data_IF_153216026798
#
_entry.id   IF_153216026798
#
_cell.length_a   1.000
_cell.length_b   1.000
_cell.length_c   1.000
_cell.angle_alpha   90.00
_cell.angle_beta   90.00
_cell.angle_gamma   90.00
#
_symmetry.space_group_name_H-M   'P 1'
#
loop_
_entity.id
_entity.type
_entity.pdbx_description
1 polymer ?
#
# COMPACT_ATOMS: atom_id res chain seq x y z
N UNK A 1 -34.81 83.35 -2.29
CA UNK A 1 -36.26 83.12 -3.35
C UNK A 1 -35.91 83.53 -4.58
N UNK A 2 -36.06 82.54 -5.84
CA UNK A 2 -37.20 81.51 -5.74
C UNK A 2 -37.15 79.99 -5.99
N UNK A 3 -37.97 79.56 -6.62
CA UNK A 3 -38.54 78.08 -6.54
C UNK A 3 -37.62 76.72 -7.39
N UNK A 4 -38.05 75.81 -7.32
CA UNK A 4 -37.59 74.46 -7.34
C UNK A 4 -38.17 74.07 -8.96
N UNK A 5 -37.87 72.73 -9.23
CA UNK A 5 -37.99 71.53 -10.42
C UNK A 5 -37.03 70.99 -10.66
N UNK A 6 -36.57 70.05 -11.16
CA UNK A 6 -37.48 68.90 -11.57
C UNK A 6 -36.95 67.36 -11.55
N UNK A 7 -37.07 66.18 -10.84
CA UNK A 7 -36.60 64.96 -11.25
C UNK A 7 -37.18 63.93 -12.42
N UNK A 8 -36.27 63.42 -13.06
CA UNK A 8 -36.67 61.72 -13.19
C UNK A 8 -36.44 61.00 -12.97
N UNK A 9 -36.32 60.15 -12.14
CA UNK A 9 -37.26 58.77 -12.46
C UNK A 9 -36.67 57.94 -13.61
N UNK A 10 -36.64 56.52 -13.05
CA UNK A 10 -36.14 55.15 -13.68
C UNK A 10 -35.58 54.98 -15.05
N UNK A 11 -34.06 54.17 -14.77
CA UNK A 11 -34.66 52.64 -14.99
C UNK A 11 -33.85 51.75 -14.32
N UNK A 12 -34.43 51.18 -13.29
CA UNK A 12 -33.63 49.53 -12.76
C UNK A 12 -33.97 48.38 -13.58
N UNK A 13 -32.85 47.77 -14.56
CA UNK A 13 -33.38 46.07 -15.04
C UNK A 13 -33.22 45.42 -14.22
N UNK A 14 -34.59 44.51 -14.16
CA UNK A 14 -34.47 43.68 -13.17
C UNK A 14 -33.79 42.25 -13.47
N UNK A 15 -32.36 41.84 -13.40
CA UNK A 15 -31.51 40.21 -13.64
C UNK A 15 -32.52 39.56 -13.10
N UNK A 16 -33.34 38.86 -14.27
CA UNK A 16 -33.71 37.70 -13.70
C UNK A 16 -32.64 36.21 -13.98
N UNK A 17 -32.69 35.93 -12.77
CA UNK A 17 -31.77 34.58 -12.30
C UNK A 17 -32.73 33.74 -12.80
N UNK A 18 -32.36 32.39 -13.97
CA UNK A 18 -33.18 31.68 -13.92
C UNK A 18 -33.44 30.59 -12.61
N UNK A 19 -33.97 30.14 -12.14
CA UNK A 19 -34.46 29.56 -11.12
C UNK A 19 -33.75 28.03 -11.59
N UNK A 20 -32.78 27.64 -11.06
CA UNK A 20 -31.88 26.07 -10.85
C UNK A 20 -33.27 25.13 -10.54
N UNK A 21 -33.87 24.38 -10.86
CA UNK A 21 -34.82 22.95 -10.21
C UNK A 21 -34.33 22.27 -8.90
N UNK A 22 -34.59 22.74 -8.01
CA UNK A 22 -34.15 21.90 -6.96
C UNK A 22 -34.35 20.37 -7.37
N UNK A 23 -33.60 19.49 -7.21
CA UNK A 23 -34.06 17.62 -7.00
C UNK A 23 -34.83 17.57 -5.82
N UNK A 24 -35.83 17.03 -6.10
CA UNK A 24 -36.26 16.38 -5.19
C UNK A 24 -36.02 15.58 -3.61
N UNK A 25 -36.16 15.84 -2.69
CA UNK A 25 -35.04 14.99 -1.51
C UNK A 25 -35.64 13.54 -1.97
N UNK A 26 -36.54 13.08 -2.34
CA UNK A 26 -36.26 11.39 -2.72
C UNK A 26 -35.43 11.16 -4.04
N UNK A 27 -35.26 12.22 -4.69
CA UNK A 27 -33.92 11.41 -6.02
C UNK A 27 -32.59 11.54 -5.18
N UNK A 28 -32.64 12.55 -3.98
CA UNK A 28 -30.94 12.89 -3.03
C UNK A 28 -31.22 11.66 -2.42
N UNK A 29 -31.77 11.04 -1.76
CA UNK A 29 -31.63 9.58 -0.83
C UNK A 29 -31.73 8.75 -1.79
N UNK A 30 -31.74 8.46 -3.10
CA UNK A 30 -31.52 7.16 -4.01
C UNK A 30 -30.02 7.31 -4.34
N UNK A 31 -29.39 8.68 -4.58
CA UNK A 31 -28.18 8.80 -4.95
C UNK A 31 -26.61 8.63 -4.14
N UNK A 32 -27.69 8.81 -2.71
CA UNK A 32 -26.70 8.74 -1.35
C UNK A 32 -26.34 7.15 -1.00
N UNK A 33 -27.54 6.27 -1.24
CA UNK A 33 -27.71 5.33 -1.39
C UNK A 33 -26.86 4.38 -2.22
N UNK A 34 -26.99 4.81 -3.09
CA UNK A 34 -25.79 4.12 -4.40
C UNK A 34 -24.42 4.90 -3.91
N UNK A 35 -23.68 5.28 -4.22
CA UNK A 35 -23.08 6.08 -3.75
C UNK A 35 -22.22 5.13 -2.76
N UNK A 36 -22.78 4.63 -1.31
CA UNK A 36 -22.55 3.93 -0.25
C UNK A 36 -22.58 2.81 -0.52
N UNK A 37 -23.35 2.14 -1.79
CA UNK A 37 -23.18 0.62 -2.04
C UNK A 37 -21.75 0.84 -3.15
N UNK A 38 -21.59 1.56 -3.93
CA UNK A 38 -20.45 1.71 -4.60
C UNK A 38 -19.48 1.69 -3.56
N UNK A 39 -18.91 2.26 -2.85
CA UNK A 39 -17.94 2.65 -1.80
C UNK A 39 -17.89 1.10 -1.05
N UNK A 40 -19.08 0.36 -1.02
CA UNK A 40 -18.92 -0.72 -0.20
C UNK A 40 -18.37 -1.64 -1.11
N UNK A 41 -18.89 -1.70 -2.85
CA UNK A 41 -18.44 -2.94 -3.86
C UNK A 41 -16.87 -2.40 -3.79
N UNK A 42 -16.45 -1.25 -3.91
CA UNK A 42 -15.12 -1.03 -4.00
C UNK A 42 -14.13 -1.32 -3.24
N UNK A 43 -14.70 -1.28 -1.54
CA UNK A 43 -13.85 -1.87 -0.92
C UNK A 43 -13.80 -3.21 -0.57
N UNK A 44 -15.16 -4.17 -1.02
CA UNK A 44 -15.17 -5.74 -1.18
C UNK A 44 -14.20 -6.05 -2.31
N UNK A 45 -14.48 -4.96 -3.57
CA UNK A 45 -13.50 -5.62 -4.75
C UNK A 45 -11.86 -5.98 -4.61
N UNK A 46 -11.49 -4.94 -3.53
CA UNK A 46 -10.33 -4.85 -3.03
C UNK A 46 -9.32 -5.55 -1.80
N UNK A 47 -10.62 -5.82 -1.39
CA UNK A 47 -10.53 -7.41 -0.24
C UNK A 47 -10.24 -8.66 -0.68
N UNK A 48 -10.95 -8.79 -2.23
CA UNK A 48 -10.64 -9.73 -3.20
C UNK A 48 -9.52 -10.29 -3.77
N UNK A 49 -8.46 -9.73 -3.47
CA UNK A 49 -7.34 -10.30 -4.31
C UNK A 49 -6.67 -11.34 -3.03
N UNK A 50 -6.65 -12.70 -3.10
CA UNK A 50 -5.82 -13.74 -2.54
C UNK A 50 -4.07 -12.89 -2.05
N UNK A 51 -3.99 -12.61 -0.58
CA UNK A 51 -2.74 -11.83 -0.51
C UNK A 51 -1.63 -13.19 -0.43
N UNK A 52 -1.00 -12.48 -1.46
CA UNK A 52 0.50 -13.04 -1.72
C UNK A 52 1.56 -12.74 -0.86
N UNK A 53 2.27 -13.45 0.07
CA UNK A 53 3.17 -13.43 1.01
C UNK A 53 4.20 -13.89 0.63
N UNK A 54 4.96 -13.00 -0.27
CA UNK A 54 6.88 -13.89 -0.11
C UNK A 54 7.75 -13.36 0.96
N UNK A 55 7.92 -14.95 0.84
CA UNK A 55 9.12 -14.51 2.53
C UNK A 55 10.54 -14.42 1.74
N UNK A 56 11.11 -12.93 2.13
CA UNK A 56 12.13 -12.65 1.95
C UNK A 56 13.10 -12.89 2.99
N UNK A 57 13.49 -13.88 3.90
CA UNK A 57 14.07 -14.54 4.53
C UNK A 57 14.76 -15.69 3.77
N UNK A 58 15.81 -15.34 2.92
CA UNK A 58 16.35 -16.03 2.19
C UNK A 58 17.30 -17.50 2.61
N UNK A 59 17.59 -17.60 3.76
CA UNK A 59 18.31 -18.72 4.24
C UNK A 59 17.92 -19.14 5.80
N UNK A 60 16.15 -19.03 6.36
CA UNK A 60 16.09 -19.39 7.27
C UNK A 60 16.00 -21.07 7.55
N UNK A 61 16.65 -21.58 8.42
CA UNK A 61 16.68 -23.50 8.17
C UNK A 61 15.39 -23.84 8.54
N UNK A 62 14.30 -23.32 9.09
CA UNK A 62 12.94 -23.31 9.10
C UNK A 62 12.36 -23.12 8.34
N UNK A 63 12.64 -22.51 7.13
CA UNK A 63 12.06 -22.24 5.88
C UNK A 63 11.23 -23.42 5.17
N UNK A 64 11.95 -24.38 5.15
CA UNK A 64 11.50 -25.90 4.58
C UNK A 64 10.53 -26.16 5.33
N UNK A 65 9.99 -26.57 6.30
CA UNK A 65 9.26 -26.34 7.39
C UNK A 65 8.31 -25.98 7.44
N UNK A 66 8.16 -24.47 7.26
CA UNK A 66 6.88 -23.29 6.83
C UNK A 66 6.55 -23.93 5.92
N UNK A 67 7.04 -24.03 4.84
CA UNK A 67 6.75 -24.48 2.87
C UNK A 67 5.69 -26.24 3.70
N UNK A 68 6.27 -26.93 4.42
CA UNK A 68 6.13 -27.75 4.34
C UNK A 68 4.39 -27.89 5.29
N UNK A 69 4.45 -27.15 6.25
CA UNK A 69 3.53 -26.35 7.42
C UNK A 69 2.22 -25.62 6.59
N UNK A 70 2.18 -25.12 5.46
CA UNK A 70 1.82 -24.29 4.29
C UNK A 70 1.21 -25.49 3.88
N UNK A 71 1.32 -25.85 2.66
CA UNK A 71 1.20 -27.25 1.86
C UNK A 71 0.26 -27.97 2.61
N UNK A 72 0.47 -28.59 3.74
CA UNK A 72 -0.21 -29.48 4.57
C UNK A 72 -1.92 -29.02 4.70
N UNK A 73 -2.18 -27.26 5.53
CA UNK A 73 -3.04 -26.80 6.17
C UNK A 73 -3.42 -25.98 5.02
N UNK A 74 -2.97 -25.58 3.86
CA UNK A 74 -4.06 -24.89 2.68
C UNK A 74 -4.28 -25.54 1.29
N UNK A 75 -3.11 -25.99 1.07
CA UNK A 75 -3.31 -26.95 -0.07
C UNK A 75 -5.12 -27.42 -0.46
N UNK A 76 -5.58 -27.53 0.50
CA UNK A 76 -7.17 -27.82 0.35
C UNK A 76 -8.18 -26.84 0.32
N UNK A 77 -7.27 -25.77 1.03
CA UNK A 77 -7.84 -24.45 1.04
C UNK A 77 -8.28 -22.95 -0.28
N UNK A 78 -7.50 -23.53 -1.12
CA UNK A 78 -7.21 -22.61 -2.36
C UNK A 78 -5.81 -21.98 -2.13
N UNK A 79 -5.02 -21.98 -0.43
CA UNK A 79 -3.58 -21.75 -1.18
C UNK A 79 -2.54 -22.45 -1.88
N UNK A 80 -1.67 -21.17 -2.58
CA UNK A 80 -0.58 -21.63 -3.44
C UNK A 80 0.83 -21.34 -2.54
N UNK A 81 1.63 -22.34 -3.27
CA UNK A 81 2.93 -22.17 -2.86
C UNK A 81 3.91 -21.74 -4.40
N UNK A 82 4.51 -20.56 -4.79
CA UNK A 82 4.85 -20.74 -5.80
C UNK A 82 6.90 -20.89 -5.24
N UNK A 83 7.82 -21.64 -5.26
CA UNK A 83 9.15 -22.10 -5.01
C UNK A 83 9.89 -21.46 -5.58
N UNK A 84 9.42 -20.74 -7.49
CA UNK A 84 10.44 -20.12 -7.80
C UNK A 84 10.51 -18.37 -7.48
N UNK A 85 9.04 -18.04 -6.62
CA UNK A 85 9.11 -16.91 -5.97
C UNK A 85 9.01 -16.52 -4.68
N UNK A 86 9.30 -18.09 -3.83
CA UNK A 86 9.52 -18.32 -2.87
C UNK A 86 8.41 -17.68 -1.64
N UNK A 87 6.80 -17.43 -2.43
CA UNK A 87 5.53 -17.12 -1.68
C UNK A 87 4.55 -18.11 -1.59
N UNK A 88 3.76 -17.51 -0.81
CA UNK A 88 2.57 -18.31 -0.54
C UNK A 88 1.26 -17.33 -0.64
N UNK A 89 0.60 -17.98 -1.35
CA UNK A 89 -0.66 -17.34 -1.80
C UNK A 89 -1.69 -17.59 -0.71
N UNK A 90 -2.46 -17.16 0.31
CA UNK A 90 -3.23 -17.19 1.29
C UNK A 90 -4.77 -16.59 0.79
N UNK A 91 -5.85 -17.63 1.04
CA UNK A 91 -6.96 -17.41 0.84
C UNK A 91 -7.64 -15.34 1.41
N UNK A 92 -7.06 -15.31 2.86
CA UNK A 92 -7.28 -14.39 3.14
C UNK A 92 -5.95 -13.92 4.14
N UNK A 93 -5.97 -12.61 4.36
CA UNK A 93 -4.83 -11.67 5.07
C UNK A 93 -4.85 -12.60 6.15
N UNK A 94 -5.95 -12.72 7.06
CA UNK A 94 -6.66 -12.84 8.62
C UNK A 94 -5.82 -14.53 8.10
N UNK A 95 -5.60 -15.11 7.53
CA UNK A 95 -4.69 -16.58 7.56
C UNK A 95 -3.90 -16.53 7.62
N UNK A 96 -3.01 -15.77 6.75
CA UNK A 96 -2.01 -15.59 6.71
C UNK A 96 -1.16 -15.25 8.00
N UNK A 97 -2.04 -14.30 8.70
CA UNK A 97 -1.52 -13.74 9.35
C UNK A 97 -1.57 -15.05 11.25
N UNK A 98 -2.73 -15.78 11.45
CA UNK A 98 -2.56 -17.07 12.00
C UNK A 98 -1.48 -17.88 11.72
N UNK A 99 -1.34 -18.38 10.52
CA UNK A 99 -0.36 -19.10 10.09
C UNK A 99 0.90 -18.74 10.69
N UNK A 100 1.58 -17.59 10.64
CA UNK A 100 2.79 -16.90 10.84
C UNK A 100 2.76 -16.87 12.37
N UNK A 101 1.34 -16.67 12.61
CA UNK A 101 1.78 -16.95 14.21
C UNK A 101 2.02 -17.88 14.45
N UNK A 102 1.40 -19.32 14.32
CA UNK A 102 1.07 -20.80 14.86
C UNK A 102 3.11 -20.97 14.49
N UNK A 103 3.54 -20.66 13.15
CA UNK A 103 5.26 -20.69 12.67
C UNK A 103 6.16 -19.82 14.23
N UNK A 104 5.72 -18.56 14.44
CA UNK A 104 6.26 -18.27 15.47
C UNK A 104 6.50 -19.06 16.54
N UNK A 105 4.86 -19.17 17.21
CA UNK A 105 4.83 -20.02 18.32
C UNK A 105 5.69 -21.39 18.52
N UNK A 106 5.91 -21.77 17.12
CA UNK A 106 7.08 -23.19 17.15
C UNK A 106 8.25 -22.84 16.93
N UNK A 107 8.85 -21.03 17.44
CA UNK A 107 10.16 -20.98 17.66
C UNK A 107 11.21 -21.14 16.15
N UNK A 108 10.26 -20.88 14.77
CA UNK A 108 10.64 -20.52 13.51
C UNK A 108 11.06 -19.23 13.46
N UNK A 109 12.05 -19.06 12.50
CA UNK A 109 12.38 -17.96 12.42
C UNK A 109 12.01 -17.12 10.35
N UNK A 110 11.60 -16.04 10.69
CA UNK A 110 10.76 -16.04 8.89
C UNK A 110 10.34 -14.50 8.91
N UNK A 111 10.45 -13.73 7.75
CA UNK A 111 10.11 -12.51 7.31
C UNK A 111 9.69 -12.50 6.09
N UNK A 112 8.16 -12.58 6.16
CA UNK A 112 7.13 -12.56 5.47
C UNK A 112 6.92 -11.04 4.84
N UNK A 113 6.68 -11.07 3.82
CA UNK A 113 6.05 -9.43 2.93
C UNK A 113 4.80 -9.47 1.99
N UNK A 114 3.78 -9.23 2.13
CA UNK A 114 3.26 -8.65 1.28
C UNK A 114 3.81 -8.08 -0.24
N UNK A 115 3.10 -8.87 -0.99
CA UNK A 115 3.57 -8.55 -2.62
C UNK A 115 2.66 -8.70 -3.54
N UNK A 116 2.67 -7.76 -4.22
CA UNK A 116 2.05 -7.39 -5.65
C UNK A 116 1.62 -8.67 -6.52
N UNK A 117 0.94 -9.04 -7.63
CA UNK A 117 0.97 -10.05 -8.32
C UNK A 117 1.84 -10.95 -9.22
N UNK A 118 2.80 -9.56 -9.29
CA UNK A 118 3.94 -9.94 -10.37
C UNK A 118 5.01 -10.32 -8.95
N UNK A 119 4.95 -10.19 -7.77
CA UNK A 119 5.80 -10.89 -7.09
C UNK A 119 6.70 -10.15 -6.52
N UNK A 120 6.44 -9.17 -6.59
CA UNK A 120 7.35 -7.96 -6.32
C UNK A 120 6.95 -7.20 -4.59
N UNK A 121 7.49 -6.84 -3.38
CA UNK A 121 7.10 -6.52 -2.39
C UNK A 121 5.99 -5.04 -2.66
N UNK A 122 4.90 -5.07 -1.78
CA UNK A 122 3.85 -3.99 -2.28
C UNK A 122 4.87 -2.71 -1.40
N UNK A 123 4.77 -1.61 -1.34
CA UNK A 123 4.94 -0.27 -0.86
C UNK A 123 4.26 0.11 0.26
N UNK A 124 4.71 -0.09 0.98
CA UNK A 124 3.89 0.32 2.44
C UNK A 124 3.18 -1.09 2.61
N UNK A 125 3.15 -2.38 2.43
CA UNK A 125 2.65 -3.41 2.38
C UNK A 125 2.52 -3.77 4.07
N UNK A 126 1.83 -4.67 4.21
CA UNK A 126 1.73 -5.81 5.73
C UNK A 126 3.10 -6.61 5.31
N UNK A 127 3.51 -6.22 6.82
CA UNK A 127 4.71 -7.45 6.96
C UNK A 127 4.28 -7.81 8.29
N UNK A 128 5.53 -9.33 7.94
CA UNK A 128 5.27 -10.60 9.62
C UNK A 128 6.58 -10.94 9.47
N UNK A 129 7.30 -10.87 10.77
CA UNK A 129 8.64 -11.48 10.95
C UNK A 129 8.20 -12.12 12.19
N UNK A 130 9.52 -12.98 12.23
CA UNK A 130 9.89 -14.09 13.97
C UNK A 130 11.12 -14.21 13.93
N UNK A 131 11.86 -13.87 15.23
CA UNK A 131 13.41 -14.20 15.19
C UNK A 131 13.60 -15.86 15.57
N UNK A 132 12.25 -16.30 15.84
CA UNK A 132 12.38 -17.85 16.55
C UNK A 132 12.28 -17.31 17.90
N UNK A 133 11.74 -16.85 18.51
CA UNK A 133 11.54 -16.30 19.71
C UNK A 133 10.27 -16.71 20.53
N UNK A 134 9.53 -16.95 19.75
CA UNK A 134 7.79 -17.50 20.10
C UNK A 134 7.15 -16.31 19.79
N UNK A 135 7.73 -15.30 19.10
CA UNK A 135 6.50 -14.63 19.12
C UNK A 135 6.66 -14.05 17.48
N UNK A 136 5.42 -13.26 17.04
CA UNK A 136 5.51 -12.73 15.58
C UNK A 136 5.07 -11.15 16.22
N UNK A 137 5.90 -10.84 14.78
CA UNK A 137 5.65 -9.10 14.96
C UNK A 137 5.14 -8.67 13.54
N UNK A 138 4.10 -8.43 13.43
CA UNK A 138 3.43 -7.72 12.43
C UNK A 138 3.34 -6.11 12.16
N UNK A 139 2.96 -5.70 10.88
CA UNK A 139 2.69 -4.17 10.90
C UNK A 139 3.41 -4.01 9.15
N UNK A 140 3.95 -2.68 9.30
CA UNK A 140 4.36 -1.95 9.16
C UNK A 140 5.92 -2.04 8.40
N UNK A 141 7.26 -1.80 8.42
CA UNK A 141 8.63 -1.64 8.74
C UNK A 141 9.09 -1.25 9.99
N UNK A 142 8.61 0.22 10.01
CA UNK A 142 8.11 0.95 11.07
C UNK A 142 7.67 0.32 12.23
N UNK A 143 6.90 0.23 12.14
CA UNK A 143 6.21 -0.32 13.70
C UNK A 143 6.35 -2.12 14.05
N UNK A 144 6.99 -2.61 12.95
CA UNK A 144 7.90 -3.93 13.43
C UNK A 144 9.32 -3.63 14.38
N UNK A 145 10.30 -2.26 13.41
CA UNK A 145 11.10 -1.92 14.37
C UNK A 145 11.12 -1.27 15.71
N UNK A 146 10.00 -0.88 15.37
CA UNK A 146 9.61 0.49 16.96
C UNK A 146 9.33 -0.54 17.93
N UNK A 147 8.66 -1.97 17.63
CA UNK A 147 8.40 -3.42 18.71
C UNK A 147 9.35 -4.21 19.07
N UNK A 148 10.84 -4.17 17.83
CA UNK A 148 11.48 -5.41 18.30
C UNK A 148 12.60 -4.03 19.35
N UNK A 149 12.65 -3.17 19.11
CA UNK A 149 13.08 -1.85 19.77
C UNK A 149 12.74 -1.43 21.19
N UNK A 150 11.49 -2.18 21.19
CA UNK A 150 10.48 -1.91 22.81
C UNK A 150 10.73 -3.37 23.83
N UNK A 151 11.29 -4.34 22.94
CA UNK A 151 11.25 -6.05 23.01
C UNK A 151 13.28 -5.76 23.42
N UNK A 152 13.57 -5.21 23.21
CA UNK A 152 15.40 -4.91 23.46
C UNK A 152 15.35 -4.20 24.80
N UNK A 153 14.55 -3.04 24.78
CA UNK A 153 15.02 -2.21 25.93
C UNK A 153 14.57 -2.71 27.08
N UNK A 154 13.61 -4.18 26.97
CA UNK A 154 13.11 -5.17 28.06
C UNK A 154 13.82 -5.81 28.09
N UNK A 155 14.68 -6.15 27.86
CA UNK A 155 16.21 -7.19 28.04
C UNK A 155 17.61 -6.39 29.06
N UNK A 156 17.99 -7.26 30.25
CA UNK A 156 19.24 -6.79 30.71
C UNK A 156 20.52 -6.65 29.86
N UNK A 157 21.39 -5.93 30.37
CA UNK A 157 22.73 -5.95 29.43
C UNK A 157 23.40 -7.59 29.56
N UNK A 158 24.04 -8.00 28.61
CA UNK A 158 24.23 -9.19 28.06
C UNK A 158 23.44 -10.64 28.04
N UNK A 159 21.89 -10.18 27.97
CA UNK A 159 20.68 -11.41 27.09
C UNK A 159 21.26 -11.54 26.02
N UNK A 160 21.42 -12.51 25.55
CA UNK A 160 22.19 -13.13 24.20
C UNK A 160 20.50 -12.61 23.40
N UNK A 161 19.83 -12.68 23.69
CA UNK A 161 18.56 -12.41 22.95
C UNK A 161 18.72 -11.19 22.62
N UNK A 162 19.30 -9.57 23.18
CA UNK A 162 19.18 -8.52 23.24
C UNK A 162 19.97 -7.96 21.79
N UNK A 163 20.94 -8.88 21.67
CA UNK A 163 21.69 -8.61 20.65
C UNK A 163 20.69 -9.30 19.12
N UNK A 164 20.13 -10.05 19.17
CA UNK A 164 19.37 -10.70 18.30
C UNK A 164 18.67 -9.50 17.65
N UNK A 165 17.71 -8.75 18.62
CA UNK A 165 16.81 -7.76 18.85
C UNK A 165 17.53 -6.60 18.06
N UNK A 166 18.84 -6.39 18.37
CA UNK A 166 19.16 -5.38 17.82
C UNK A 166 19.87 -5.62 16.06
N UNK A 167 20.34 -6.26 16.00
CA UNK A 167 20.62 -7.17 14.53
C UNK A 167 19.39 -6.77 13.45
N UNK A 168 18.18 -7.22 14.40
CA UNK A 168 16.72 -7.09 13.88
C UNK A 168 16.58 -5.67 13.44
N UNK A 169 16.61 -5.00 14.44
CA UNK A 169 16.89 -3.30 14.30
C UNK A 169 17.00 -2.92 13.26
N UNK A 170 18.40 -3.12 13.14
CA UNK A 170 19.30 -2.79 11.62
C UNK A 170 18.54 -3.16 10.66
N UNK A 171 18.34 -4.58 10.76
CA UNK A 171 17.94 -4.45 9.09
C UNK A 171 16.60 -4.09 9.06
N UNK A 172 16.05 -3.89 10.32
CA UNK A 172 14.56 -3.32 9.14
C UNK A 172 15.22 -1.75 8.82
N UNK A 173 16.00 -1.02 9.61
CA UNK A 173 16.36 0.23 9.30
C UNK A 173 16.73 0.35 8.18
N UNK A 174 17.56 -0.69 7.50
CA UNK A 174 18.19 -1.24 6.20
C UNK A 174 17.40 -0.55 5.04
N UNK A 175 16.20 -2.05 5.41
CA UNK A 175 14.72 -2.14 4.66
C UNK A 175 14.33 -0.75 4.50
N UNK A 176 13.95 0.00 5.48
CA UNK A 176 12.91 1.37 5.33
C UNK A 176 13.88 2.02 4.40
N UNK A 177 15.55 2.43 4.09
CA UNK A 177 16.14 3.15 3.77
C UNK A 177 16.26 2.74 2.24
N UNK A 178 16.64 1.43 1.76
CA UNK A 178 15.90 0.96 0.74
C UNK A 178 15.00 1.36 -0.17
N UNK A 179 13.62 1.17 0.67
CA UNK A 179 12.19 1.53 0.33
C UNK A 179 12.39 2.95 -0.38
N UNK A 180 12.70 4.01 0.72
CA UNK A 180 12.24 5.06 0.68
C UNK A 180 13.57 5.85 -0.72
N UNK A 181 14.77 5.10 -0.32
CA UNK A 181 15.24 5.41 -2.04
C UNK A 181 14.93 4.86 -3.33
N UNK A 182 14.00 3.64 -3.48
CA UNK A 182 13.14 3.13 -4.49
C UNK A 182 12.03 3.80 -4.84
N UNK A 183 11.74 4.60 -4.07
CA UNK A 183 10.26 5.65 -4.33
C UNK A 183 10.85 7.04 -4.66
N UNK A 184 12.36 7.16 -4.54
CA UNK A 184 13.11 8.49 -4.78
C UNK A 184 13.02 8.69 -6.23
N UNK A 185 13.67 7.32 -6.92
CA UNK A 185 13.67 6.91 -8.21
C UNK A 185 12.68 6.64 -9.32
N UNK A 186 11.57 6.00 -8.42
CA UNK A 186 10.83 6.04 -9.57
C UNK A 186 9.87 7.70 -9.74
N UNK A 187 10.29 8.79 -8.63
CA UNK A 187 9.16 9.49 -8.93
C UNK A 187 10.33 10.31 -10.00
N UNK A 188 11.76 10.17 -9.52
CA UNK A 188 12.49 11.03 -10.35
C UNK A 188 12.04 10.65 -12.12
N UNK A 189 11.96 9.63 -12.42
CA UNK A 189 11.55 8.49 -13.48
C UNK A 189 10.95 9.31 -14.21
N UNK A 190 9.58 9.42 -13.59
CA UNK A 190 8.27 9.79 -13.92
C UNK A 190 8.34 11.50 -14.61
N UNK A 191 9.09 12.56 -13.71
CA UNK A 191 9.37 13.34 -13.86
C UNK A 191 9.98 13.83 -15.12
N UNK A 192 10.96 12.83 -15.36
CA UNK A 192 11.72 13.38 -16.72
C UNK A 192 11.14 11.81 -17.90
N UNK A 193 9.88 12.03 -18.05
CA UNK A 193 8.90 11.50 -19.34
C UNK A 193 8.77 12.64 -19.85
N UNK A 194 8.52 13.87 -19.20
CA UNK A 194 7.81 14.74 -19.82
C UNK A 194 8.56 16.04 -20.95
N UNK A 195 9.93 15.45 -21.40
CA UNK A 195 10.41 16.27 -22.63
C UNK A 195 10.72 15.53 -23.67
N UNK A 196 10.09 15.10 -24.83
CA UNK A 196 9.87 15.54 -26.00
C UNK A 196 10.31 16.09 -26.94
N UNK A 197 11.85 15.83 -27.12
CA UNK A 197 11.95 17.37 -27.78
C UNK A 197 10.92 16.86 -29.13
N UNK A 198 10.18 17.70 -29.43
CA UNK A 198 9.14 17.69 -30.86
C UNK A 198 10.39 17.77 -31.78
N UNK A 199 10.54 16.87 -32.88
CA UNK A 199 11.32 16.68 -33.79
C UNK A 199 10.45 17.78 -35.19
N UNK A 200 11.24 19.13 -34.94
CA UNK A 200 10.74 20.01 -35.70
C UNK A 200 11.33 19.47 -36.87
N UNK A 201 10.32 18.88 -37.82
CA UNK A 201 10.35 19.06 -39.52
C UNK A 201 10.65 20.28 -39.96
N UNK A 202 12.00 20.61 -40.53
CA UNK A 202 12.80 21.90 -41.03
C UNK A 202 13.60 20.96 -42.35
N UNK A 203 12.61 21.20 -43.57
CA UNK A 203 12.34 20.59 -45.16
C UNK A 203 14.19 21.08 -45.49
N UNK A 204 15.39 20.85 -46.36
CA UNK A 204 15.59 21.20 -46.92
C UNK A 204 15.96 20.28 -48.38
N UNK A 205 15.28 20.87 -49.55
CA UNK A 205 15.52 20.29 -50.45
C UNK A 205 16.85 20.96 -51.30
N UNK A 206 17.23 19.92 -52.44
CA UNK A 206 17.81 20.36 -53.84
C UNK A 206 19.01 20.65 -53.99
N UNK A 207 20.15 20.27 -53.81
CA UNK A 207 20.72 20.69 -55.28
C UNK A 207 22.22 19.91 -55.73
N UNK A 208 22.27 19.07 -56.60
CA UNK A 208 23.21 19.77 -58.02
C UNK A 208 24.63 19.54 -57.38
N UNK A 209 25.44 18.35 -57.67
CA UNK A 209 25.55 18.16 -59.46
C UNK A 209 26.20 16.69 -58.97
#
# INVERSE_FOLDING_TARGET
MPKPKENPAQKKEQILTPLTPMKSAAELHDEEYQYELEQARKQKKNEQSNPTIVNTAPKSKDFDDIVAAFITQFEKKGGKYDKAKNSFEFPTLEQAKVFFKEQAQKNRAFFGRESTPDGKPKPGGYNIFSLGDGQSYEGTLQEIRNKLKAMEDTLEEGNPLKEKYKQAGLTFETLMVKEGLKETKEKAKVVQGEFSPEDDEETNQAKMQ
#
